data_IF_435257687115
#
_entry.id   IF_435257687115
#
_cell.length_a   1.000
_cell.length_b   1.000
_cell.length_c   1.000
_cell.angle_alpha   90.00
_cell.angle_beta   90.00
_cell.angle_gamma   90.00
#
_symmetry.space_group_name_H-M   'P 1'
#
loop_
_entity.id
_entity.type
_entity.pdbx_description
1 polymer ?
#
# COMPACT_ATOMS: atom_id res chain seq x y z
N UNK A 1 -2.44 13.75 4.24
CA UNK A 1 -2.37 13.01 3.10
C UNK A 1 -1.46 13.20 1.98
N UNK A 2 -0.89 11.87 2.00
CA UNK A 2 1.11 11.31 1.06
C UNK A 2 0.54 11.32 -0.01
N UNK A 3 0.98 12.44 -0.71
CA UNK A 3 1.29 11.75 -2.47
C UNK A 3 2.72 12.71 -3.09
N UNK A 4 2.90 11.90 -4.33
CA UNK A 4 3.86 12.69 -5.03
C UNK A 4 3.29 13.87 -6.49
N UNK A 5 4.29 14.35 -6.48
CA UNK A 5 3.88 15.14 -7.67
C UNK A 5 3.54 14.23 -9.08
N UNK A 6 4.44 13.15 -9.44
CA UNK A 6 4.70 12.86 -10.37
C UNK A 6 3.06 11.75 -10.80
N UNK A 7 2.46 11.24 -9.00
CA UNK A 7 1.25 10.67 -9.10
C UNK A 7 0.38 11.65 -9.37
N UNK A 8 0.07 12.86 -8.92
CA UNK A 8 -0.77 13.88 -8.82
C UNK A 8 -0.87 14.66 -11.12
N UNK A 9 0.23 14.81 -11.36
CA UNK A 9 0.31 14.68 -13.18
C UNK A 9 -0.76 13.44 -13.38
N UNK A 10 -0.61 12.44 -13.02
CA UNK A 10 -1.79 11.28 -13.96
C UNK A 10 -3.07 11.80 -13.93
N UNK A 11 -3.64 12.82 -12.96
CA UNK A 11 -4.98 13.53 -13.17
C UNK A 11 -4.72 14.90 -13.49
N UNK A 12 -3.95 15.58 -13.62
CA UNK A 12 -3.04 16.82 -13.82
C UNK A 12 -2.42 17.59 -14.69
N UNK A 13 -3.03 17.93 -16.15
CA UNK A 13 -2.10 18.34 -16.65
C UNK A 13 -1.26 19.79 -17.19
N UNK A 14 -0.41 19.83 -16.16
CA UNK A 14 -0.43 21.47 -15.68
C UNK A 14 1.26 21.93 -15.97
N UNK A 15 1.61 22.50 -16.54
CA UNK A 15 2.97 23.40 -16.71
C UNK A 15 3.51 23.88 -15.88
N UNK A 16 2.90 23.56 -14.24
CA UNK A 16 3.59 24.28 -13.25
C UNK A 16 4.36 23.46 -12.66
N UNK A 17 5.78 24.33 -12.30
CA UNK A 17 7.26 23.64 -11.49
C UNK A 17 6.32 23.14 -10.23
N UNK A 18 7.10 21.91 -9.49
CA UNK A 18 6.56 21.47 -7.88
C UNK A 18 6.46 22.47 -6.86
N UNK A 19 7.71 23.13 -6.81
CA UNK A 19 7.95 24.52 -6.33
C UNK A 19 6.20 25.61 -6.01
N UNK A 20 6.40 25.72 -7.66
CA UNK A 20 5.46 26.80 -7.71
C UNK A 20 3.81 26.14 -7.12
N UNK A 21 3.43 24.45 -6.98
CA UNK A 21 2.39 23.75 -7.07
C UNK A 21 2.26 23.50 -5.60
N UNK A 22 3.38 23.72 -4.83
CA UNK A 22 2.97 23.75 -3.41
C UNK A 22 2.31 24.93 -3.25
N UNK A 23 2.75 26.22 -3.08
CA UNK A 23 2.27 27.63 -3.28
C UNK A 23 0.95 27.10 -3.50
N UNK A 24 0.30 26.64 -4.25
CA UNK A 24 -1.01 26.85 -4.88
C UNK A 24 -1.70 25.91 -3.91
N UNK A 25 -1.33 24.72 -3.81
CA UNK A 25 -1.90 23.72 -2.65
C UNK A 25 -2.05 24.51 -1.33
N UNK A 26 -1.31 25.45 -0.60
CA UNK A 26 -1.49 25.98 0.17
C UNK A 26 -2.83 27.13 -0.23
N UNK A 27 -2.98 27.69 -1.19
CA UNK A 27 -3.12 29.07 -1.37
C UNK A 27 -5.27 28.22 -1.68
N UNK A 28 -5.08 27.39 -2.21
CA UNK A 28 -6.75 26.79 -2.41
C UNK A 28 -6.97 26.15 -1.28
N UNK A 29 -6.51 25.95 -0.10
CA UNK A 29 -6.71 25.40 1.42
C UNK A 29 -6.39 23.94 1.28
N UNK A 30 -5.45 23.68 1.14
CA UNK A 30 -4.49 22.17 1.23
C UNK A 30 -3.56 22.33 1.72
N UNK A 31 -3.21 22.73 2.76
CA UNK A 31 -1.90 22.77 3.28
C UNK A 31 -0.91 21.79 3.49
N UNK A 32 -0.11 22.13 2.69
CA UNK A 32 1.34 21.51 2.83
C UNK A 32 1.71 21.70 3.99
N UNK A 33 1.88 20.43 5.15
CA UNK A 33 2.96 20.70 6.34
C UNK A 33 3.81 19.62 6.16
N UNK A 34 4.48 19.18 5.36
CA UNK A 34 6.06 19.08 5.00
C UNK A 34 6.24 18.62 3.37
N UNK A 35 7.56 18.48 2.64
CA UNK A 35 8.30 17.85 1.77
C UNK A 35 9.61 17.40 1.99
N UNK A 36 9.03 16.10 1.63
CA UNK A 36 10.96 15.18 1.62
C UNK A 36 11.17 14.84 -0.06
N UNK A 37 12.42 15.26 0.10
CA UNK A 37 12.88 14.22 -1.17
C UNK A 37 13.57 12.75 -1.37
N UNK A 38 12.52 12.16 -2.30
CA UNK A 38 12.79 11.06 -1.98
C UNK A 38 14.04 10.50 -2.98
N UNK A 39 14.81 11.86 -3.99
CA UNK A 39 16.14 11.35 -4.57
C UNK A 39 17.01 11.66 -4.27
N UNK A 40 17.16 12.19 -2.67
CA UNK A 40 18.53 12.32 -2.25
C UNK A 40 19.26 10.80 -1.73
N UNK A 41 18.66 10.07 -0.90
CA UNK A 41 19.55 9.34 -0.36
C UNK A 41 19.17 7.49 -0.84
N UNK A 42 18.07 7.12 -1.42
CA UNK A 42 17.59 6.26 -2.23
C UNK A 42 18.05 6.05 -3.50
N UNK A 43 18.87 6.62 -4.47
CA UNK A 43 19.45 6.18 -5.58
C UNK A 43 20.63 5.69 -5.31
N UNK A 44 21.55 6.06 -3.53
CA UNK A 44 22.91 5.31 -3.96
C UNK A 44 22.60 3.62 -3.78
N UNK A 45 21.09 3.16 -3.15
CA UNK A 45 21.36 1.60 -2.77
C UNK A 45 20.89 0.51 -4.44
N UNK A 46 22.03 0.18 -4.72
CA UNK A 46 22.48 -0.41 -6.09
C UNK A 46 21.83 -2.04 -5.95
N UNK A 47 21.71 -2.75 -7.13
CA UNK A 47 21.18 -4.02 -7.17
C UNK A 47 22.68 -4.24 -7.42
N UNK A 48 23.21 -5.72 -6.73
CA UNK A 48 24.49 -5.79 -6.55
C UNK A 48 24.19 -7.73 -6.46
N UNK A 49 25.37 -8.16 -6.99
CA UNK A 49 25.27 -10.04 -7.14
C UNK A 49 26.57 -10.23 -6.21
N UNK A 50 26.40 -11.20 -4.99
CA UNK A 50 27.68 -11.27 -4.17
C UNK A 50 28.04 -12.95 -5.32
N UNK A 51 29.18 -12.05 -5.48
CA UNK A 51 30.29 -13.52 -6.21
C UNK A 51 31.08 -14.26 -5.53
N UNK A 52 31.11 -13.78 -4.41
CA UNK A 52 32.64 -14.74 -3.42
C UNK A 52 31.87 -14.41 -1.73
N UNK A 53 31.89 -15.63 -0.88
CA UNK A 53 31.84 -15.72 -0.11
C UNK A 53 32.80 -16.52 1.08
N UNK A 54 33.63 -15.98 2.08
CA UNK A 54 34.13 -16.61 2.76
C UNK A 54 33.99 -16.60 4.35
N UNK A 55 34.24 -17.24 5.43
CA UNK A 55 34.17 -16.76 6.90
C UNK A 55 35.03 -15.82 7.21
N UNK A 56 34.54 -15.21 8.31
CA UNK A 56 35.09 -14.26 8.80
C UNK A 56 36.26 -14.56 9.62
N UNK A 57 37.99 -13.94 9.45
CA UNK A 57 38.76 -14.46 10.21
C UNK A 57 38.76 -14.81 11.85
N UNK A 58 37.85 -13.78 12.27
CA UNK A 58 37.51 -13.20 13.78
C UNK A 58 36.51 -13.12 14.40
N UNK A 59 35.31 -13.86 13.40
CA UNK A 59 34.16 -13.74 13.85
C UNK A 59 33.40 -15.01 13.43
N UNK A 60 33.02 -15.90 14.11
CA UNK A 60 31.97 -16.90 13.33
C UNK A 60 30.52 -16.96 13.04
N UNK A 61 30.02 -15.82 13.56
CA UNK A 61 28.56 -15.50 12.77
C UNK A 61 28.79 -14.58 11.49
N UNK A 62 30.15 -14.13 11.03
CA UNK A 62 30.31 -12.95 9.72
C UNK A 62 30.66 -13.99 8.76
N UNK A 63 30.46 -13.13 7.42
CA UNK A 63 30.91 -13.57 5.83
C UNK A 63 31.58 -12.41 5.60
N UNK A 64 32.57 -12.58 5.32
CA UNK A 64 33.17 -11.27 3.91
C UNK A 64 32.94 -11.60 2.66
N UNK A 65 32.30 -11.16 2.37
CA UNK A 65 31.86 -11.00 0.55
C UNK A 65 31.94 -9.98 -0.06
N UNK A 66 32.58 -10.62 -1.44
CA UNK A 66 32.92 -9.91 -2.37
C UNK A 66 31.86 -9.12 -3.19
N UNK A 67 31.48 -8.29 -3.84
CA UNK A 67 29.99 -7.48 -3.75
C UNK A 67 30.59 -7.02 -5.09
N UNK A 68 29.96 -7.74 -6.58
CA UNK A 68 29.81 -7.08 -7.93
C UNK A 68 28.48 -5.96 -7.83
N UNK A 69 28.96 -4.62 -7.59
CA UNK A 69 28.55 -3.77 -7.59
C UNK A 69 28.10 -2.61 -8.96
N UNK A 70 28.34 -3.77 -10.37
CA UNK A 70 29.01 -2.81 -11.88
C UNK A 70 29.81 -2.31 -11.94
N UNK A 71 30.27 -2.26 -13.61
CA UNK A 71 31.18 -1.10 -14.18
C UNK A 71 32.26 -2.20 -13.68
N UNK A 72 32.31 -3.89 -13.66
CA UNK A 72 33.53 -4.59 -12.76
C UNK A 72 33.92 -4.29 -11.55
N UNK A 73 33.26 -3.14 -10.90
CA UNK A 73 33.80 -3.18 -9.75
C UNK A 73 33.13 -4.19 -8.17
N UNK A 74 33.93 -4.41 -7.78
CA UNK A 74 34.11 -5.55 -6.43
C UNK A 74 34.33 -5.20 -5.31
N UNK A 75 33.39 -4.81 -4.48
CA UNK A 75 33.41 -4.39 -3.08
C UNK A 75 33.71 -5.37 -2.15
N UNK A 76 34.31 -5.52 -1.27
CA UNK A 76 34.34 -6.30 0.09
C UNK A 76 33.86 -5.50 0.95
N UNK A 77 32.47 -6.68 1.59
CA UNK A 77 31.47 -5.79 2.07
C UNK A 77 31.35 -7.62 3.38
N UNK A 78 31.42 -6.95 5.10
CA UNK A 78 31.22 -7.98 6.00
C UNK A 78 29.68 -8.06 6.47
N UNK A 79 29.04 -9.23 5.97
CA UNK A 79 27.76 -9.16 6.11
C UNK A 79 27.42 -10.75 7.36
N UNK A 80 26.77 -10.02 8.58
CA UNK A 80 25.95 -11.05 9.40
C UNK A 80 24.73 -11.90 9.26
N UNK A 81 24.45 -11.92 7.70
CA UNK A 81 23.14 -13.03 7.43
C UNK A 81 23.35 -14.18 7.30
N UNK A 82 22.76 -14.69 7.58
CA UNK A 82 22.96 -16.22 7.30
C UNK A 82 22.52 -16.25 5.68
N UNK A 83 21.83 -15.91 4.85
CA UNK A 83 20.95 -16.18 3.52
C UNK A 83 22.14 -15.71 2.84
N UNK A 84 23.10 -15.09 3.26
CA UNK A 84 24.72 -13.95 2.12
C UNK A 84 24.95 -15.93 1.16
N UNK A 85 25.52 -15.80 0.44
CA UNK A 85 25.50 -17.03 -0.25
C UNK A 85 26.30 -16.56 -1.45
N UNK A 86 27.38 -17.20 -2.68
CA UNK A 86 27.80 -17.01 -4.24
C UNK A 86 26.39 -17.18 -4.87
N UNK A 87 26.50 -16.14 -5.47
CA UNK A 87 25.24 -16.23 -6.53
C UNK A 87 24.35 -15.80 -6.48
N UNK A 88 24.01 -14.59 -5.01
CA UNK A 88 22.77 -14.21 -4.42
C UNK A 88 22.62 -12.64 -5.01
N UNK A 89 21.49 -12.28 -6.03
CA UNK A 89 21.38 -11.16 -5.82
C UNK A 89 20.99 -10.00 -4.62
N UNK A 90 21.47 -9.25 -4.56
CA UNK A 90 20.69 -8.27 -3.47
C UNK A 90 20.74 -6.67 -3.59
N UNK A 91 20.61 -5.94 -2.46
CA UNK A 91 20.92 -4.63 -2.28
C UNK A 91 21.81 -4.12 -1.76
N UNK A 92 22.74 -3.29 -2.64
CA UNK A 92 24.14 -3.48 -1.63
C UNK A 92 24.06 -1.32 -1.41
N UNK A 93 24.15 -1.25 -0.03
CA UNK A 93 24.06 0.09 -0.03
C UNK A 93 25.88 0.77 0.44
N UNK A 94 25.85 1.80 -0.14
CA UNK A 94 27.85 2.09 -0.51
C UNK A 94 28.02 3.10 1.09
N UNK A 95 29.39 3.03 1.12
CA UNK A 95 29.61 4.45 2.48
C UNK A 95 28.95 5.64 1.75
N UNK A 96 28.06 6.55 2.74
CA UNK A 96 27.49 7.91 2.10
C UNK A 96 25.90 7.66 2.43
N UNK A 97 25.57 6.06 1.85
CA UNK A 97 23.98 6.15 1.80
C UNK A 97 23.31 6.17 3.34
N UNK A 98 22.14 6.59 3.50
CA UNK A 98 21.14 6.87 4.97
C UNK A 98 20.75 5.85 4.81
N UNK A 99 20.12 4.66 5.98
CA UNK A 99 19.42 3.67 6.25
C UNK A 99 18.20 4.12 6.51
N UNK A 100 17.00 3.67 5.78
CA UNK A 100 15.87 4.56 5.96
C UNK A 100 15.64 4.15 7.20
N UNK A 101 15.29 3.20 8.09
CA UNK A 101 14.88 2.72 9.11
C UNK A 101 15.66 3.17 10.34
N UNK A 102 17.12 3.27 10.51
CA UNK A 102 17.26 3.49 11.47
C UNK A 102 17.78 5.09 10.97
N UNK A 103 17.95 5.94 10.23
CA UNK A 103 18.18 7.08 9.41
C UNK A 103 20.06 7.06 9.90
N UNK A 104 20.78 6.10 10.04
CA UNK A 104 22.25 5.83 9.97
C UNK A 104 22.95 6.09 8.54
N UNK A 105 24.00 7.01 8.50
CA UNK A 105 24.59 7.09 7.67
C UNK A 105 25.61 6.00 7.63
N UNK A 106 26.40 5.17 6.46
CA UNK A 106 26.84 4.14 6.55
C UNK A 106 28.26 5.02 6.11
N UNK A 107 29.73 4.25 6.34
CA UNK A 107 30.54 4.97 6.59
C UNK A 107 31.34 3.65 6.51
N UNK A 108 32.79 3.76 5.38
CA UNK A 108 33.97 2.52 5.56
C UNK A 108 33.95 2.15 6.78
N UNK A 109 33.84 1.26 7.17
CA UNK A 109 34.16 0.81 9.00
C UNK A 109 35.02 -0.55 9.06
N UNK A 110 35.94 -0.63 9.80
CA UNK A 110 37.02 -2.23 9.95
C UNK A 110 36.15 -2.54 11.21
N UNK A 111 35.35 -3.88 10.89
CA UNK A 111 34.66 -5.18 11.95
C UNK A 111 35.44 -6.02 11.92
N UNK A 112 35.93 -6.09 13.31
CA UNK A 112 36.89 -7.17 14.02
C UNK A 112 38.20 -7.41 12.71
N UNK A 113 38.57 -6.11 12.22
CA UNK A 113 40.12 -6.45 11.69
C UNK A 113 39.94 -6.59 10.12
N UNK A 114 38.37 -6.81 9.50
CA UNK A 114 38.52 -6.57 8.05
C UNK A 114 37.90 -5.13 7.82
N UNK A 115 37.77 -4.58 6.84
CA UNK A 115 37.21 -3.33 6.33
C UNK A 115 35.97 -3.39 5.19
N UNK A 116 34.97 -2.94 5.85
CA UNK A 116 33.67 -2.94 4.71
C UNK A 116 33.23 -1.65 3.95
N UNK A 117 33.59 -1.92 2.86
CA UNK A 117 33.12 -0.68 1.69
C UNK A 117 31.29 -1.02 1.88
N UNK A 118 30.44 -0.68 2.69
CA UNK A 118 29.25 -0.45 2.79
C UNK A 118 28.87 -2.07 3.39
N UNK A 119 27.30 -2.14 2.90
CA UNK A 119 26.22 -2.73 3.37
C UNK A 119 25.74 -3.67 2.79
N UNK A 120 25.33 -4.82 2.85
CA UNK A 120 23.78 -5.67 2.43
C UNK A 120 22.83 -5.33 3.07
N UNK A 121 22.01 -4.96 2.25
CA UNK A 121 20.22 -4.55 3.17
C UNK A 121 19.30 -5.53 3.30
N UNK A 122 18.69 -6.49 4.52
CA UNK A 122 17.88 -6.74 4.44
C UNK A 122 16.52 -5.07 3.94
N UNK A 123 15.09 -6.00 3.86
CA UNK A 123 13.86 -5.54 3.88
C UNK A 123 13.37 -4.52 4.65
N UNK A 124 13.70 -4.78 5.76
CA UNK A 124 13.35 -3.97 6.92
C UNK A 124 14.68 -3.05 6.81
N UNK A 125 15.65 -2.94 6.65
CA UNK A 125 16.51 -1.67 6.98
C UNK A 125 15.87 -0.69 5.88
N UNK A 126 15.19 -1.44 4.56
CA UNK A 126 15.02 -0.35 3.60
C UNK A 126 13.41 0.18 3.76
N UNK A 127 12.31 -0.27 4.76
CA UNK A 127 11.45 0.08 5.20
C UNK A 127 10.48 -0.55 3.89
N UNK A 128 10.50 -1.74 3.59
CA UNK A 128 9.91 -2.62 2.79
C UNK A 128 9.27 -3.72 2.83
N UNK A 129 9.65 -4.14 4.35
CA UNK A 129 8.85 -5.13 5.24
C UNK A 129 9.08 -4.72 6.83
N UNK A 130 8.92 -5.56 7.53
CA UNK A 130 8.55 -5.55 8.98
C UNK A 130 9.25 -7.04 9.42
N UNK A 131 9.83 -7.97 8.30
CA UNK A 131 10.65 -9.06 8.74
C UNK A 131 11.91 -8.65 8.18
N UNK A 132 12.83 -9.51 9.09
CA UNK A 132 14.21 -9.45 9.19
C UNK A 132 15.40 -9.92 8.52
N UNK A 133 14.44 -11.47 8.52
CA UNK A 133 15.48 -12.73 8.32
C UNK A 133 16.54 -12.23 7.23
N UNK A 134 17.84 -11.68 7.40
CA UNK A 134 18.81 -11.99 6.48
C UNK A 134 18.38 -10.76 5.25
N UNK A 135 19.48 -10.58 4.73
CA UNK A 135 19.27 -9.92 3.68
C UNK A 135 18.23 -9.77 2.48
N UNK A 136 17.98 -8.67 1.62
CA UNK A 136 16.92 -8.96 0.49
C UNK A 136 17.57 -9.76 -0.54
N UNK A 137 16.94 -10.84 -1.09
CA UNK A 137 16.98 -11.64 -1.81
C UNK A 137 16.12 -11.67 -3.30
N UNK A 138 16.77 -11.00 -4.23
CA UNK A 138 16.43 -10.04 -5.43
C UNK A 138 16.19 -11.94 -6.79
N UNK A 139 14.92 -11.44 -7.63
CA UNK A 139 15.07 -12.52 -8.53
C UNK A 139 15.82 -12.56 -9.48
N UNK A 140 16.41 -13.56 -10.05
CA UNK A 140 17.41 -13.68 -11.54
C UNK A 140 17.15 -12.62 -12.31
N UNK A 141 15.68 -11.75 -12.26
CA UNK A 141 15.37 -10.55 -13.39
C UNK A 141 16.16 -9.34 -12.73
N UNK A 142 16.89 -8.87 -11.71
CA UNK A 142 17.36 -7.93 -11.54
C UNK A 142 18.83 -8.29 -12.20
N UNK A 143 19.45 -9.38 -12.34
CA UNK A 143 20.46 -9.82 -12.99
C UNK A 143 21.22 -8.51 -14.25
N UNK A 144 20.18 -8.11 -14.85
CA UNK A 144 20.65 -6.95 -15.86
C UNK A 144 20.64 -5.31 -15.43
N UNK A 145 19.93 -5.69 -14.20
CA UNK A 145 20.19 -4.21 -13.35
C UNK A 145 21.60 -3.95 -12.41
N UNK A 146 22.79 -5.21 -12.56
CA UNK A 146 23.85 -4.72 -11.45
C UNK A 146 24.10 -3.55 -11.91
N UNK A 147 24.60 -2.74 -10.75
CA UNK A 147 24.91 -1.59 -10.50
C UNK A 147 24.25 -0.52 -10.53
N UNK A 148 22.99 -0.97 -10.76
CA UNK A 148 21.69 0.34 -10.76
C UNK A 148 21.22 0.66 -9.64
N UNK A 149 20.40 1.86 -9.65
CA UNK A 149 20.04 1.66 -8.53
C UNK A 149 18.81 1.21 -8.30
N UNK A 150 18.46 0.28 -7.25
CA UNK A 150 17.16 -0.23 -6.91
C UNK A 150 16.10 0.26 -6.76
N UNK A 151 16.34 1.40 -6.62
CA UNK A 151 14.82 2.51 -6.39
C UNK A 151 15.18 2.95 -7.89
N UNK A 152 13.95 2.76 -8.10
CA UNK A 152 13.26 3.69 -9.23
C UNK A 152 13.42 5.23 -8.84
N UNK A 153 14.14 5.90 -10.06
CA UNK A 153 14.40 7.43 -9.57
C UNK A 153 13.27 8.24 -9.51
N UNK A 154 12.13 7.99 -8.52
CA UNK A 154 11.22 8.70 -8.38
C UNK A 154 11.87 10.45 -8.33
N UNK A 155 11.16 11.14 -9.23
CA UNK A 155 11.52 12.46 -9.76
C UNK A 155 11.38 13.73 -8.72
N UNK A 156 9.89 13.09 -8.21
CA UNK A 156 9.06 14.01 -7.41
C UNK A 156 9.05 13.85 -5.69
N UNK A 157 9.28 14.80 -5.25
CA UNK A 157 9.25 14.73 -3.87
C UNK A 157 7.80 14.13 -2.84
N UNK A 158 7.77 13.82 -1.82
CA UNK A 158 6.56 13.05 -0.94
C UNK A 158 6.22 14.71 -0.56
N UNK A 159 5.19 14.66 -0.42
CA UNK A 159 4.55 15.98 -0.36
C UNK A 159 3.41 15.55 1.02
N UNK A 160 3.00 15.89 1.91
CA UNK A 160 2.13 15.67 2.49
C UNK A 160 1.46 16.76 2.84
N UNK A 161 -0.29 16.19 3.32
CA UNK A 161 -1.18 17.70 2.89
C UNK A 161 -2.21 17.32 3.83
N UNK A 162 -2.26 18.53 5.06
CA UNK A 162 -3.25 18.54 6.45
C UNK A 162 -4.26 18.90 5.52
N UNK A 163 -5.36 17.67 5.11
CA UNK A 163 -6.80 17.91 4.72
C UNK A 163 -7.96 17.56 6.36
N UNK A 164 -7.94 19.15 5.86
CA UNK A 164 -9.23 19.25 7.20
C UNK A 164 -10.59 18.13 6.69
N UNK A 165 -11.28 17.92 7.79
CA UNK A 165 -12.62 17.13 7.77
C UNK A 165 -13.74 16.92 7.04
N UNK A 166 -13.42 18.56 6.40
CA UNK A 166 -14.80 18.96 5.60
C UNK A 166 -14.53 18.84 4.59
N UNK A 167 -13.34 18.32 3.90
CA UNK A 167 -12.51 18.09 2.80
C UNK A 167 -12.11 16.96 2.19
N UNK A 168 -13.10 15.81 2.66
CA UNK A 168 -12.62 14.65 2.46
C UNK A 168 -12.58 13.70 1.17
N UNK A 169 -13.45 14.94 0.00
CA UNK A 169 -12.95 14.84 -1.63
C UNK A 169 -11.83 14.79 -1.80
N UNK A 170 -10.63 15.46 -1.08
CA UNK A 170 -9.32 15.40 -1.70
C UNK A 170 -8.52 14.53 -0.61
N UNK A 171 -8.71 13.11 0.08
CA UNK A 171 -8.05 12.31 0.89
C UNK A 171 -8.06 10.97 -0.55
N UNK A 172 -8.04 11.70 -1.70
CA UNK A 172 -7.65 10.84 -3.11
C UNK A 172 -7.06 12.20 -3.89
N UNK A 173 -5.92 11.43 -4.77
CA UNK A 173 -4.75 12.32 -5.87
C UNK A 173 -5.76 13.56 -6.79
N UNK A 174 -6.99 12.11 -7.12
CA UNK A 174 -8.16 13.15 -8.38
C UNK A 174 -8.67 13.98 -7.62
N UNK A 175 -9.02 13.80 -6.45
CA UNK A 175 -9.87 15.50 -5.81
C UNK A 175 -9.11 16.85 -5.38
N UNK A 176 -7.66 16.15 -5.02
CA UNK A 176 -6.36 17.58 -5.25
C UNK A 176 -6.40 17.84 -6.17
N UNK A 177 -6.47 16.84 -7.52
CA UNK A 177 -6.42 17.13 -9.12
C UNK A 177 -7.25 17.93 -9.15
N UNK A 178 -8.38 17.61 -8.77
CA UNK A 178 -9.57 18.66 -9.54
C UNK A 178 -9.97 19.76 -8.87
N UNK A 179 -9.28 20.17 -7.59
CA UNK A 179 -9.11 21.47 -7.03
C UNK A 179 -8.34 22.26 -7.46
N UNK A 180 -7.02 22.12 -7.95
CA UNK A 180 -6.09 22.45 -8.61
C UNK A 180 -6.55 22.89 -10.22
N UNK A 181 -7.31 21.87 -10.71
CA UNK A 181 -8.05 22.39 -12.12
C UNK A 181 -9.17 23.04 -12.10
N UNK A 182 -9.95 23.12 -11.13
CA UNK A 182 -11.22 24.25 -10.60
C UNK A 182 -10.22 25.87 -10.39
N UNK A 183 -9.09 25.49 -9.90
CA UNK A 183 -8.36 26.60 -9.46
C UNK A 183 -7.60 27.50 -10.66
N UNK A 184 -7.80 26.61 -11.78
CA UNK A 184 -6.92 27.51 -12.78
C UNK A 184 -5.76 26.94 -13.45
N UNK A 185 -5.60 25.89 -12.09
CA UNK A 185 -3.71 25.50 -12.62
C UNK A 185 -3.54 24.43 -13.25
N UNK A 186 -4.54 24.03 -14.23
CA UNK A 186 -4.42 22.91 -15.00
C UNK A 186 -5.36 22.54 -15.56
N UNK A 187 -5.42 21.44 -15.98
CA UNK A 187 -6.57 20.51 -16.71
C UNK A 187 -6.62 19.20 -15.98
N UNK A 188 -8.13 19.00 -15.58
CA UNK A 188 -8.27 17.11 -15.30
C UNK A 188 -7.98 16.52 -16.33
N UNK A 189 -7.42 15.15 -16.26
CA UNK A 189 -7.73 14.06 -17.02
C UNK A 189 -8.82 13.30 -16.97
N UNK A 190 -9.62 12.95 -17.93
CA UNK A 190 -10.18 12.75 -17.70
C UNK A 190 -10.22 10.86 -17.84
N UNK A 191 -11.24 10.35 -17.03
CA UNK A 191 -11.58 9.28 -16.60
C UNK A 191 -11.45 8.16 -17.54
N UNK A 192 -11.01 6.91 -18.10
CA UNK A 192 -11.11 6.39 -19.07
C UNK A 192 -12.41 5.23 -18.48
N UNK A 193 -13.44 5.47 -18.82
CA UNK A 193 -14.47 4.40 -18.52
C UNK A 193 -14.78 3.41 -19.42
N UNK A 194 -13.78 2.00 -19.06
CA UNK A 194 -13.68 1.04 -19.84
C UNK A 194 -15.17 0.16 -19.31
N UNK A 195 -16.20 -0.06 -20.11
CA UNK A 195 -17.32 -0.41 -20.13
C UNK A 195 -17.09 -2.02 -19.81
N UNK A 196 -17.16 -2.64 -18.76
CA UNK A 196 -17.39 -3.89 -18.78
C UNK A 196 -18.39 -4.93 -18.27
N UNK A 197 -18.39 -5.72 -19.81
CA UNK A 197 -19.75 -6.46 -19.81
C UNK A 197 -19.90 -7.83 -19.06
N UNK A 198 -20.93 -7.03 -18.18
CA UNK A 198 -20.82 -8.46 -17.03
C UNK A 198 -21.55 -10.13 -18.02
N UNK A 199 -21.14 -10.69 -17.96
CA UNK A 199 -21.40 -12.54 -18.79
C UNK A 199 -22.70 -12.79 -17.67
N UNK A 200 -22.96 -12.94 -16.96
CA UNK A 200 -23.62 -13.41 -15.95
C UNK A 200 -24.38 -12.35 -14.66
N UNK A 201 -25.72 -13.20 -14.29
CA UNK A 201 -25.79 -12.84 -12.44
C UNK A 201 -24.49 -13.08 -11.46
N UNK A 202 -24.07 -12.82 -10.84
CA UNK A 202 -23.50 -13.81 -9.72
C UNK A 202 -24.71 -14.61 -8.92
N UNK A 203 -24.09 -15.43 -8.04
CA UNK A 203 -25.02 -16.25 -7.17
C UNK A 203 -25.22 -15.60 -5.54
N UNK A 204 -24.04 -15.28 -5.59
CA UNK A 204 -23.86 -14.32 -4.11
C UNK A 204 -24.79 -13.15 -4.10
N UNK A 205 -25.62 -13.39 -2.79
CA UNK A 205 -26.42 -12.50 -2.59
C UNK A 205 -25.85 -11.23 -1.65
N UNK A 206 -26.48 -10.41 -1.82
CA UNK A 206 -26.30 -9.28 -1.01
C UNK A 206 -27.42 -8.70 -0.35
N UNK A 207 -27.94 -8.91 0.88
CA UNK A 207 -28.83 -8.30 2.05
C UNK A 207 -28.17 -7.23 3.07
N UNK A 208 -29.15 -6.50 2.50
CA UNK A 208 -28.80 -5.47 4.08
C UNK A 208 -30.19 -5.08 4.67
N UNK A 209 -30.20 -5.56 6.13
CA UNK A 209 -30.85 -5.67 6.88
C UNK A 209 -31.49 -4.35 7.78
N UNK A 210 -32.88 -4.12 6.82
CA UNK A 210 -33.00 -2.70 7.15
C UNK A 210 -33.83 -2.63 8.99
N UNK A 211 -32.27 -2.27 9.57
CA UNK A 211 -32.28 -1.55 11.29
C UNK A 211 -32.39 -0.69 11.47
N UNK A 212 -33.10 0.07 12.87
CA UNK A 212 -32.35 1.56 13.07
C UNK A 212 -31.29 1.15 13.52
N UNK A 213 -30.92 2.52 13.32
CA UNK A 213 -29.48 2.82 13.22
C UNK A 213 -28.30 1.89 12.42
N UNK A 214 -28.65 0.89 10.92
CA UNK A 214 -28.12 0.59 10.40
C UNK A 214 -27.04 1.31 9.64
N UNK A 215 -25.53 0.88 9.55
CA UNK A 215 -24.61 1.25 9.56
C UNK A 215 -24.25 1.58 8.15
N UNK A 216 -24.87 1.23 7.09
CA UNK A 216 -24.39 1.16 5.97
C UNK A 216 -25.97 0.98 5.04
N UNK A 217 -26.08 1.76 4.11
CA UNK A 217 -27.10 2.71 3.14
C UNK A 217 -26.85 2.34 1.64
N UNK A 218 -25.88 1.82 1.24
CA UNK A 218 -25.65 1.45 0.00
C UNK A 218 -24.23 0.35 0.28
N UNK A 219 -24.74 -0.70 -0.94
CA UNK A 219 -23.33 -1.86 -1.09
C UNK A 219 -23.88 -2.41 -2.52
N UNK A 220 -22.45 -1.70 -2.82
CA UNK A 220 -22.36 -2.78 -4.23
C UNK A 220 -21.36 -3.77 -4.18
N UNK A 221 -21.22 -4.25 -5.12
CA UNK A 221 -20.91 -5.86 -5.27
C UNK A 221 -20.35 -6.51 -6.55
N UNK A 222 -19.22 -7.11 -6.86
CA UNK A 222 -18.73 -7.37 -8.20
C UNK A 222 -18.21 -8.99 -8.35
N UNK A 223 -18.63 -9.77 -8.43
CA UNK A 223 -17.84 -11.37 -8.21
C UNK A 223 -16.87 -11.12 -9.87
N UNK A 224 -15.52 -11.58 -8.97
CA UNK A 224 -14.72 -11.09 -10.47
C UNK A 224 -14.26 -12.92 -9.84
N UNK A 225 -14.34 -13.86 -11.34
CA UNK A 225 -13.56 -14.82 -10.93
C UNK A 225 -12.30 -15.31 -11.92
N UNK A 226 -11.54 -16.69 -11.78
CA UNK A 226 -10.33 -16.64 -12.52
C UNK A 226 -9.24 -15.44 -11.94
N UNK A 227 -9.33 -15.29 -11.32
CA UNK A 227 -7.98 -13.77 -10.94
C UNK A 227 -7.01 -14.55 -10.58
N UNK A 228 -5.59 -14.00 -11.12
CA UNK A 228 -4.35 -14.82 -10.81
C UNK A 228 -3.99 -13.47 -9.59
N UNK A 229 -3.87 -14.02 -8.01
CA UNK A 229 -3.16 -13.16 -7.15
C UNK A 229 -1.97 -13.71 -7.38
N UNK A 230 -1.23 -12.62 -7.79
CA UNK A 230 0.60 -12.42 -7.82
C UNK A 230 0.98 -11.45 -6.92
N UNK A 231 2.30 -11.27 -6.67
CA UNK A 231 2.88 -9.92 -6.79
C UNK A 231 2.67 -8.86 -7.60
N UNK A 232 2.08 -7.60 -6.95
CA UNK A 232 1.58 -6.47 -7.90
C UNK A 232 2.82 -6.37 -9.20
N UNK A 233 2.37 -5.70 -10.52
CA UNK A 233 3.21 -5.01 -11.31
C UNK A 233 4.10 -3.98 -10.83
N UNK A 234 4.97 -3.84 -11.61
CA UNK A 234 6.07 -2.84 -11.16
C UNK A 234 5.43 -1.33 -10.90
N UNK A 235 4.94 -1.06 -11.65
CA UNK A 235 4.50 0.26 -11.70
C UNK A 235 2.97 0.39 -10.76
N UNK A 236 2.37 -0.28 -9.96
CA UNK A 236 1.95 -0.28 -9.19
C UNK A 236 2.48 -0.39 -7.59
N UNK A 237 3.61 -1.47 -7.61
CA UNK A 237 4.59 -1.45 -6.68
C UNK A 237 4.82 -0.12 -6.39
N UNK A 238 6.02 0.41 -7.27
CA UNK A 238 6.31 1.64 -7.30
C UNK A 238 5.95 2.92 -6.96
N UNK A 239 4.37 2.99 -6.86
CA UNK A 239 3.47 4.02 -7.13
C UNK A 239 3.11 3.82 -4.89
N UNK A 240 2.81 2.81 -4.66
CA UNK A 240 2.53 2.18 -3.77
C UNK A 240 3.91 2.67 -2.64
N UNK A 241 5.15 2.27 -2.87
CA UNK A 241 6.10 2.46 -2.13
C UNK A 241 7.15 3.73 -2.18
N UNK A 242 6.51 5.25 -3.09
CA UNK A 242 6.63 6.21 -3.21
C UNK A 242 5.91 6.83 -2.09
N UNK A 243 4.65 6.64 -1.59
CA UNK A 243 4.21 7.53 -0.16
C UNK A 243 4.29 6.42 0.63
N UNK A 244 5.31 5.63 0.76
CA UNK A 244 5.67 4.54 2.52
C UNK A 244 4.76 3.60 2.41
N UNK A 245 3.81 3.28 1.38
CA UNK A 245 2.89 1.97 1.83
C UNK A 245 3.99 0.34 1.11
N UNK A 246 3.08 -0.07 2.16
CA UNK A 246 4.37 -1.48 1.41
C UNK A 246 2.94 -2.34 0.80
N UNK A 247 4.28 -2.78 -0.38
CA UNK A 247 2.66 -3.73 -1.18
C UNK A 247 3.21 -5.38 -0.73
N UNK A 248 1.34 -5.82 -1.02
CA UNK A 248 1.23 -6.61 -0.32
C UNK A 248 0.92 -7.87 -1.43
N UNK A 249 -0.01 -8.06 -1.79
CA UNK A 249 -0.42 -8.77 -2.99
C UNK A 249 -1.35 -8.31 -4.40
N UNK A 250 -1.63 -8.18 -5.71
CA UNK A 250 -2.21 -7.80 -6.65
C UNK A 250 -3.46 -7.20 -5.98
N UNK A 251 -4.22 -8.09 -5.44
CA UNK A 251 -5.70 -7.13 -5.19
C UNK A 251 -5.70 -6.47 -4.04
N UNK A 252 -4.47 -6.70 -2.54
CA UNK A 252 -4.97 -5.99 -1.63
C UNK A 252 -4.57 -4.51 -2.30
N UNK A 253 -3.06 -4.34 -3.22
CA UNK A 253 -2.53 -3.38 -3.49
C UNK A 253 -3.47 -2.41 -4.52
N UNK A 254 -4.13 -3.09 -5.17
CA UNK A 254 -5.13 -2.02 -5.97
C UNK A 254 -6.10 -1.64 -4.95
N UNK A 255 -7.17 -2.23 -4.25
CA UNK A 255 -7.63 -1.50 -2.99
C UNK A 255 -7.27 -0.94 -2.87
N UNK A 256 -6.18 -0.38 -2.31
CA UNK A 256 -4.97 0.32 -1.62
C UNK A 256 -5.04 1.44 -2.37
N UNK A 257 -4.74 1.15 -3.91
CA UNK A 257 -4.15 2.24 -4.96
C UNK A 257 -5.53 2.91 -5.08
N UNK A 258 -7.01 2.47 -5.78
CA UNK A 258 -7.62 2.81 -5.53
C UNK A 258 -8.35 3.53 -4.75
N UNK A 259 -8.16 3.57 -3.18
CA UNK A 259 -8.78 4.28 -1.87
C UNK A 259 -7.72 5.45 -1.88
N UNK A 260 -6.64 5.41 -2.55
CA UNK A 260 -5.33 6.44 -2.29
C UNK A 260 -5.88 7.47 -3.76
N UNK A 261 -5.91 6.99 -4.66
CA UNK A 261 -6.03 7.37 -5.96
C UNK A 261 -7.47 8.58 -5.92
N UNK A 262 -8.61 7.54 -5.88
CA UNK A 262 -9.69 8.29 -5.75
C UNK A 262 -10.16 8.37 -4.83
N UNK A 263 -9.90 8.20 -3.57
CA UNK A 263 -10.88 8.62 -2.29
C UNK A 263 -11.70 7.15 -2.13
N UNK A 264 -11.77 6.28 -2.57
CA UNK A 264 -12.59 5.08 -2.34
C UNK A 264 -12.08 3.58 -1.88
N UNK A 265 -12.43 3.59 -0.43
CA UNK A 265 -12.17 2.44 0.16
C UNK A 265 -13.12 0.98 -0.55
N UNK A 266 -12.19 0.13 -1.41
CA UNK A 266 -12.74 -1.17 -1.68
C UNK A 266 -12.29 -1.81 -0.61
N UNK A 267 -13.07 -3.32 -0.24
CA UNK A 267 -12.51 -4.58 -0.10
C UNK A 267 -12.93 -6.29 -0.44
N UNK A 268 -11.87 -6.42 -0.88
CA UNK A 268 -11.90 -7.76 -1.35
C UNK A 268 -12.22 -8.79 -0.57
N UNK A 269 -12.98 -10.14 -0.47
CA UNK A 269 -13.33 -11.07 0.06
C UNK A 269 -12.74 -11.93 -0.98
N UNK A 270 -12.30 -13.35 -0.54
CA UNK A 270 -12.12 -14.75 -0.78
C UNK A 270 -13.72 -14.88 -1.02
N UNK A 271 -14.18 -15.01 -2.23
CA UNK A 271 -15.63 -15.64 -2.64
C UNK A 271 -16.22 -16.90 -2.41
N UNK A 272 -14.65 -17.80 -2.27
CA UNK A 272 -14.59 -19.34 -2.35
C UNK A 272 -14.83 -19.55 -0.63
N UNK A 273 -14.57 -18.67 -0.13
CA UNK A 273 -14.60 -18.68 1.49
C UNK A 273 -16.17 -18.14 2.17
N UNK A 274 -17.06 -17.73 1.56
CA UNK A 274 -18.05 -16.77 1.61
C UNK A 274 -19.09 -18.02 1.71
N UNK A 275 -20.17 -18.16 2.91
CA UNK A 275 -21.35 -18.98 2.68
C UNK A 275 -22.42 -18.66 2.46
N UNK A 276 -23.30 -18.95 1.43
CA UNK A 276 -24.71 -18.69 0.90
C UNK A 276 -24.61 -16.81 0.46
N UNK A 277 -23.68 -16.20 0.58
CA UNK A 277 -23.73 -14.50 0.35
C UNK A 277 -23.39 -13.60 1.72
N UNK A 278 -23.42 -12.54 1.36
CA UNK A 278 -22.98 -11.31 1.93
C UNK A 278 -24.64 -10.55 3.06
N UNK A 279 -24.30 -10.56 4.56
CA UNK A 279 -25.19 -9.64 5.12
C UNK A 279 -24.84 -8.94 5.76
N UNK A 280 -25.37 -7.34 5.51
CA UNK A 280 -25.41 -6.59 6.08
C UNK A 280 -26.39 -6.07 7.32
N UNK A 281 -25.52 -6.04 8.56
CA UNK A 281 -26.54 -6.01 9.75
C UNK A 281 -25.24 -5.44 10.56
N UNK A 282 -26.44 -4.85 11.47
CA UNK A 282 -26.04 -4.73 13.11
C UNK A 282 -25.28 -6.17 13.80
N UNK A 283 -24.30 -5.63 14.67
CA UNK A 283 -23.95 -6.75 15.62
C UNK A 283 -24.46 -7.11 16.72
N UNK A 284 -24.24 -8.46 17.30
CA UNK A 284 -25.11 -8.94 18.62
C UNK A 284 -23.73 -8.35 19.61
N UNK A 285 -24.33 -8.23 20.86
CA UNK A 285 -23.19 -8.65 22.08
C UNK A 285 -22.61 -9.51 22.29
N UNK A 286 -21.60 -9.57 22.38
CA UNK A 286 -20.85 -10.74 21.99
C UNK A 286 -20.38 -11.40 21.19
N UNK A 287 -20.60 -10.93 20.18
CA UNK A 287 -19.82 -11.35 18.85
C UNK A 287 -18.54 -11.09 18.97
N UNK A 288 -17.70 -12.05 18.05
CA UNK A 288 -16.55 -11.74 17.80
C UNK A 288 -15.93 -12.44 16.83
N UNK A 289 -15.17 -11.59 15.85
CA UNK A 289 -14.17 -12.07 15.11
C UNK A 289 -12.66 -11.70 15.28
N UNK A 290 -11.77 -12.73 14.09
CA UNK A 290 -10.64 -12.09 14.42
C UNK A 290 -10.26 -11.30 13.15
N UNK A 291 -9.51 -10.27 13.17
CA UNK A 291 -9.63 -9.09 12.34
C UNK A 291 -8.19 -9.37 11.46
N UNK A 292 -7.98 -8.56 9.96
CA UNK A 292 -7.04 -8.87 9.23
C UNK A 292 -5.76 -8.16 10.15
N UNK A 293 -5.48 -7.53 11.42
CA UNK A 293 -4.87 -7.15 12.06
C UNK A 293 -4.17 -8.14 13.25
N UNK A 294 -4.60 -9.62 12.82
CA UNK A 294 -4.63 -10.39 14.25
C UNK A 294 -4.89 -10.90 15.37
N UNK A 295 -5.51 -9.62 15.74
CA UNK A 295 -6.76 -9.62 16.63
C UNK A 295 -8.31 -10.01 16.78
N UNK A 296 -8.70 -9.93 18.10
CA UNK A 296 -9.73 -11.00 18.45
C UNK A 296 -10.72 -9.43 18.71
N UNK A 297 -11.65 -9.29 17.95
CA UNK A 297 -12.33 -8.22 18.35
C UNK A 297 -13.67 -8.91 18.65
N UNK A 298 -14.53 -8.26 20.91
CA UNK A 298 -15.92 -8.64 21.30
C UNK A 298 -16.88 -7.27 20.96
N UNK A 299 -17.67 -7.94 20.08
CA UNK A 299 -18.69 -6.41 19.43
C UNK A 299 -19.39 -6.16 20.53
N UNK A 300 -20.12 -5.13 20.55
CA UNK A 300 -21.50 -4.69 21.07
C UNK A 300 -22.12 -4.36 19.84
N UNK A 301 -23.69 -4.35 20.69
CA UNK A 301 -24.98 -4.28 19.93
C UNK A 301 -24.61 -2.89 19.49
N UNK A 302 -25.41 -3.41 17.79
CA UNK A 302 -25.77 -1.96 16.82
C UNK A 302 -24.02 -1.80 16.25
N UNK A 303 -22.91 -2.30 16.18
CA UNK A 303 -22.12 -1.99 14.90
C UNK A 303 -22.25 -2.20 13.73
N UNK A 304 -21.45 -2.09 12.85
CA UNK A 304 -21.99 -2.17 11.44
C UNK A 304 -20.99 -3.45 11.46
N UNK A 305 -21.78 -4.49 10.88
CA UNK A 305 -21.00 -5.30 10.41
C UNK A 305 -20.98 -6.38 8.98
N UNK A 306 -20.61 -6.82 8.56
CA UNK A 306 -20.61 -7.93 7.15
C UNK A 306 -20.07 -8.82 7.65
N UNK A 307 -21.32 -9.65 7.50
CA UNK A 307 -21.43 -11.36 7.66
C UNK A 307 -21.79 -12.01 6.73
N UNK A 308 -21.73 -12.93 6.68
CA UNK A 308 -22.21 -14.86 6.06
C UNK A 308 -23.38 -15.69 6.83
N UNK A 309 -23.67 -16.55 6.52
CA UNK A 309 -24.27 -17.41 7.47
C UNK A 309 -23.35 -18.13 8.51
N UNK A 310 -22.34 -18.02 8.56
CA UNK A 310 -21.47 -18.20 9.59
C UNK A 310 -20.65 -17.35 10.61
N UNK A 311 -20.85 -16.37 10.43
CA UNK A 311 -20.63 -15.42 11.63
C UNK A 311 -20.13 -13.73 11.11
N UNK A 312 -19.57 -13.01 11.45
CA UNK A 312 -18.79 -11.81 11.20
C UNK A 312 -18.20 -12.03 10.43
N UNK A 313 -17.95 -11.48 9.08
CA UNK A 313 -16.48 -11.36 8.11
C UNK A 313 -15.64 -9.92 8.29
N UNK A 314 -16.15 -8.72 8.93
CA UNK A 314 -15.50 -7.86 8.93
C UNK A 314 -16.26 -6.51 9.62
N UNK A 315 -15.83 -5.53 10.31
CA UNK A 315 -16.94 -4.32 10.36
C UNK A 315 -16.47 -3.30 9.30
N UNK A 316 -18.07 -2.71 9.02
CA UNK A 316 -17.78 -2.68 7.83
C UNK A 316 -17.05 -0.87 7.77
N UNK A 317 -16.23 -0.87 6.75
CA UNK A 317 -15.70 0.20 6.50
C UNK A 317 -14.52 0.63 7.81
N UNK A 318 -14.24 -0.01 8.23
CA UNK A 318 -13.36 -0.11 9.15
C UNK A 318 -11.93 -1.57 8.76
N UNK A 319 -12.86 -2.90 8.74
CA UNK A 319 -11.11 -3.10 8.96
C UNK A 319 -12.31 -5.23 8.60
N UNK A 320 -11.18 -5.55 7.71
CA UNK A 320 -11.86 -7.02 7.50
C UNK A 320 -11.65 -7.54 8.27
N UNK A 321 -12.03 -9.21 8.62
CA UNK A 321 -11.65 -10.56 8.64
C UNK A 321 -10.53 -11.13 8.55
N UNK A 322 -9.87 -12.09 8.71
CA UNK A 322 -8.85 -12.98 8.55
C UNK A 322 -9.95 -14.27 7.71
N UNK A 323 -11.20 -14.70 8.49
CA UNK A 323 -11.81 -15.37 7.83
C UNK A 323 -12.48 -15.39 6.16
N UNK A 324 -12.38 -14.14 5.32
CA UNK A 324 -12.65 -14.07 3.74
C UNK A 324 -11.94 -13.26 3.61
N UNK A 325 -10.16 -13.47 3.86
CA UNK A 325 -9.37 -12.43 3.87
C UNK A 325 -8.86 -13.32 2.53
N UNK A 326 -8.04 -12.38 1.44
CA UNK A 326 -7.75 -13.11 0.23
C UNK A 326 -6.21 -13.80 0.38
N UNK A 327 -6.04 -14.42 0.00
CA UNK A 327 -4.21 -15.16 -0.47
C UNK A 327 -4.03 -15.73 -1.86
N UNK A 328 -2.26 -15.53 -1.41
CA UNK A 328 -1.69 -15.78 -3.08
C UNK A 328 -2.55 -16.79 -4.16
N UNK A 329 -3.23 -17.85 -2.90
CA UNK A 329 -4.04 -18.82 -3.67
C UNK A 329 -5.87 -18.47 -4.24
N UNK A 330 -6.39 -17.64 -3.91
CA UNK A 330 -7.23 -16.99 -4.11
C UNK A 330 -7.80 -16.79 -5.53
N UNK A 331 -8.72 -17.41 -5.84
CA UNK A 331 -9.47 -17.63 -7.72
C UNK A 331 -10.60 -16.51 -7.80
N UNK A 332 -11.39 -16.35 -6.64
CA UNK A 332 -12.65 -15.42 -7.02
C UNK A 332 -12.94 -14.45 -5.71
N UNK A 333 -13.13 -13.48 -6.05
CA UNK A 333 -13.51 -12.24 -5.55
C UNK A 333 -14.54 -11.73 -5.18
N UNK A 334 -14.98 -11.29 -4.39
CA UNK A 334 -16.02 -10.62 -4.15
C UNK A 334 -15.65 -8.96 -3.97
N UNK A 335 -15.81 -8.16 -4.71
CA UNK A 335 -15.17 -7.02 -4.62
C UNK A 335 -16.21 -6.46 -4.09
N UNK A 336 -16.26 -5.38 -2.92
CA UNK A 336 -17.29 -4.26 -2.16
C UNK A 336 -17.02 -3.23 -2.38
N UNK A 337 -17.80 -2.44 -2.48
CA UNK A 337 -17.85 -1.12 -2.46
C UNK A 337 -19.50 -0.13 -1.90
N UNK A 338 -19.12 -0.03 -0.47
CA UNK A 338 -19.82 0.22 -0.15
C UNK A 338 -20.22 1.84 0.11
N UNK A 339 -21.39 2.41 0.85
CA UNK A 339 -21.07 3.45 1.58
C UNK A 339 -22.27 3.48 3.10
N UNK A 340 -21.23 3.77 3.92
CA UNK A 340 -20.81 3.54 5.65
C UNK A 340 -21.54 5.14 5.78
N UNK A 341 -22.49 4.82 7.08
CA UNK A 341 -22.96 6.53 8.08
C UNK A 341 -21.51 6.84 8.63
N UNK A 342 -21.38 7.76 8.25
CA UNK A 342 -19.80 8.40 9.14
C UNK A 342 -19.86 8.34 10.58
N UNK A 343 -20.61 8.43 11.27
CA UNK A 343 -21.22 8.60 12.53
C UNK A 343 -21.26 7.22 12.99
N UNK A 344 -21.48 6.33 12.60
CA UNK A 344 -21.30 4.74 12.79
C UNK A 344 -20.18 4.64 12.53
N UNK A 345 -19.42 4.74 11.42
CA UNK A 345 -18.01 4.46 11.38
C UNK A 345 -17.15 5.11 12.77
N UNK A 346 -17.22 6.51 12.85
CA UNK A 346 -16.23 7.04 14.05
C UNK A 346 -16.45 6.31 15.25
N UNK A 347 -18.01 6.07 15.59
CA UNK A 347 -18.43 5.67 17.12
C UNK A 347 -17.82 4.29 17.60
N UNK A 348 -17.78 3.04 16.32
CA UNK A 348 -17.52 1.62 16.15
C UNK A 348 -16.07 1.57 16.30
N UNK A 349 -15.32 2.37 15.95
CA UNK A 349 -13.97 2.79 15.45
C UNK A 349 -12.90 3.36 16.72
N UNK A 350 -13.91 4.41 17.46
CA UNK A 350 -13.81 4.41 19.00
C UNK A 350 -13.82 3.72 19.92
N UNK A 351 -14.62 2.76 20.04
CA UNK A 351 -15.28 2.11 21.04
C UNK A 351 -13.90 1.18 21.36
N UNK A 352 -13.60 0.28 19.66
CA UNK A 352 -13.09 -0.87 19.41
C UNK A 352 -10.80 -0.40 19.64
N UNK A 353 -10.94 0.76 19.86
CA UNK A 353 -9.54 1.79 19.65
C UNK A 353 -9.15 1.28 18.15
N UNK A 354 -9.46 1.52 17.12
CA UNK A 354 -8.88 0.89 15.32
C UNK A 354 -8.84 2.30 14.52
N UNK A 355 -7.55 2.32 13.85
CA UNK A 355 -7.49 3.04 13.35
C UNK A 355 -6.62 2.51 11.71
N UNK A 356 -7.37 2.71 10.89
CA UNK A 356 -7.02 2.35 9.68
C UNK A 356 -7.77 3.45 8.60
N UNK A 357 -6.65 2.96 7.16
CA UNK A 357 -6.82 4.33 6.49
C UNK A 357 -8.60 3.99 5.73
N UNK A 358 -9.23 3.17 5.83
CA UNK A 358 -10.09 3.55 4.88
C UNK A 358 -11.25 3.86 6.16
N UNK A 359 -11.31 3.79 7.31
CA UNK A 359 -11.70 3.94 8.78
C UNK A 359 -11.93 5.68 8.12
N UNK A 360 -11.14 6.33 8.56
CA UNK A 360 -10.46 7.86 8.19
C UNK A 360 -10.89 8.42 6.92
N UNK A 361 -11.35 8.00 6.00
CA UNK A 361 -12.32 8.19 4.77
C UNK A 361 -13.48 8.21 5.26
N UNK A 362 -14.10 6.81 5.52
CA UNK A 362 -15.35 6.53 5.94
C UNK A 362 -15.96 7.47 6.99
N UNK A 363 -15.17 8.25 8.01
CA UNK A 363 -16.11 8.69 8.93
C UNK A 363 -16.05 10.13 8.56
N UNK A 364 -14.69 10.56 7.53
CA UNK A 364 -15.38 12.13 7.15
C UNK A 364 -16.47 11.85 5.73
N UNK A 365 -16.80 10.84 5.57
CA UNK A 365 -17.99 10.78 4.34
C UNK A 365 -16.86 10.84 3.11
N UNK A 366 -17.57 10.08 2.07
CA UNK A 366 -17.14 9.62 0.78
C UNK A 366 -18.01 10.00 0.20
N UNK A 367 -18.21 10.24 -1.34
CA UNK A 367 -18.89 10.56 -2.43
C UNK A 367 -19.88 9.37 -2.41
N UNK A 368 -21.50 9.06 -1.83
CA UNK A 368 -22.23 8.38 -2.12
C UNK A 368 -22.39 7.83 -3.59
N UNK A 369 -22.20 8.46 -4.61
CA UNK A 369 -22.64 7.95 -5.76
C UNK A 369 -21.37 7.61 -6.32
N UNK A 370 -20.19 7.48 -6.31
CA UNK A 370 -18.97 6.88 -6.92
C UNK A 370 -19.21 5.69 -7.10
N UNK A 371 -19.70 4.57 -5.56
CA UNK A 371 -19.52 3.03 -6.29
C UNK A 371 -20.76 2.54 -7.30
N UNK A 372 -21.49 3.22 -7.77
CA UNK A 372 -21.90 2.87 -9.02
C UNK A 372 -20.86 2.94 -10.26
N UNK A 373 -19.94 3.34 -10.25
CA UNK A 373 -18.49 3.67 -10.96
C UNK A 373 -17.69 3.04 -11.32
N UNK A 374 -17.74 2.53 -9.71
CA UNK A 374 -16.12 1.35 -9.40
C UNK A 374 -15.87 0.07 -9.83
N UNK A 375 -16.99 -0.68 -10.08
CA UNK A 375 -16.78 -1.80 -10.91
C UNK A 375 -15.59 -1.66 -12.21
N UNK A 376 -15.61 -0.37 -12.62
CA UNK A 376 -15.27 -0.27 -14.04
C UNK A 376 -13.74 -0.47 -14.05
N UNK A 377 -12.65 0.70 -13.24
CA UNK A 377 -11.27 0.78 -12.83
C UNK A 377 -10.56 -0.95 -12.70
N UNK A 378 -11.64 -1.86 -12.18
CA UNK A 378 -11.04 -3.24 -11.41
C UNK A 378 -10.63 -4.03 -12.56
N UNK A 379 -10.77 -3.67 -14.03
CA UNK A 379 -10.70 -4.31 -15.16
C UNK A 379 -9.22 -4.58 -15.22
N UNK A 380 -8.45 -4.03 -14.48
CA UNK A 380 -6.95 -4.38 -14.45
C UNK A 380 -6.36 -5.83 -13.42
N UNK A 381 -7.53 -6.50 -12.95
CA UNK A 381 -6.82 -7.46 -12.65
C UNK A 381 -6.70 -9.33 -13.61
#
# INVERSE_FOLDING_TARGET
MIITFDWLKDHLKTNLKEKNLLEQLTNIGLEVESVESLSGDNELFKVAEIIKTEKHPNADRLKVCDVNIGENEIKKVVCGAENAKEGLLTIYAPPGAIIPKTKTKLVVAKIRGVTSYGMLCSESELNLSDESDGITELTKEFRKNIGKSYFSKSKSNLIDLSITPNRPDCLGVRGIARDLAASGFGKLVDLEEKKIHSKNKHTLKVKINKEKGQGCTAFGSCLITNVKNSESPKWLKDKLISIGQKPISAIVDITNYVMLDINRPLHAYDADKIEKGIIVRNSKSGEEFTALDNKNYKLESGMCVISDNKGVLGLGGIIGGTRSGTEFNTKNILLESAYFEPGSIRNTAKKLNLDTDAKFRFERGIDPVSYTHLTLPTSFL
#
